data_IF_914836342625
#
_entry.id   IF_914836342625
#
_cell.length_a   1.000
_cell.length_b   1.000
_cell.length_c   1.000
_cell.angle_alpha   90.00
_cell.angle_beta   90.00
_cell.angle_gamma   90.00
#
_symmetry.space_group_name_H-M   'P 1'
#
loop_
_entity.id
_entity.type
_entity.pdbx_description
1 polymer ?
#
# COMPACT_ATOMS: atom_id res chain seq x y z
N UNK A 1 4.88 -56.97 12.71
CA UNK A 1 5.05 -55.76 13.66
C UNK A 1 6.28 -54.76 13.77
N UNK A 2 7.35 -55.08 13.14
CA UNK A 2 8.55 -54.05 13.68
C UNK A 2 8.56 -53.16 12.36
N UNK A 3 7.80 -53.12 11.48
CA UNK A 3 7.35 -52.18 10.25
C UNK A 3 6.63 -50.97 10.39
N UNK A 4 5.54 -51.54 11.34
CA UNK A 4 4.65 -50.12 12.10
C UNK A 4 4.98 -49.09 12.91
N UNK A 5 6.06 -49.97 13.77
CA UNK A 5 6.71 -48.84 14.46
C UNK A 5 7.51 -47.73 14.05
N UNK A 6 8.40 -48.32 13.14
CA UNK A 6 9.22 -47.82 11.98
C UNK A 6 8.05 -46.28 11.43
N UNK A 7 6.91 -46.80 10.76
CA UNK A 7 6.50 -45.51 10.01
C UNK A 7 6.00 -44.35 11.23
N UNK A 8 5.56 -44.89 12.67
CA UNK A 8 5.24 -43.73 13.51
C UNK A 8 6.28 -43.13 14.12
N UNK A 9 7.38 -43.71 14.31
CA UNK A 9 8.75 -43.19 14.32
C UNK A 9 8.58 -41.84 13.45
N UNK A 10 8.87 -42.49 12.06
CA UNK A 10 9.08 -41.37 11.11
C UNK A 10 8.29 -40.18 11.20
N UNK A 11 6.93 -40.50 11.53
CA UNK A 11 6.08 -39.26 11.24
C UNK A 11 6.04 -38.53 12.78
N UNK A 12 6.49 -39.09 14.03
CA UNK A 12 6.84 -38.20 15.13
C UNK A 12 8.47 -37.47 14.70
N UNK A 13 8.99 -38.10 14.16
CA UNK A 13 10.21 -37.33 13.88
C UNK A 13 10.03 -36.06 12.85
N UNK A 14 9.17 -36.34 12.05
CA UNK A 14 8.70 -35.36 11.12
C UNK A 14 7.78 -34.09 12.03
N UNK A 15 6.95 -34.31 12.80
CA UNK A 15 5.88 -33.61 13.69
C UNK A 15 7.13 -32.55 14.14
N UNK A 16 8.09 -33.37 14.92
CA UNK A 16 9.00 -33.09 15.36
C UNK A 16 10.24 -31.66 15.35
N UNK A 17 10.72 -32.42 13.98
CA UNK A 17 11.52 -31.34 13.17
C UNK A 17 10.54 -29.65 12.51
N UNK A 18 8.91 -30.09 12.16
CA UNK A 18 8.59 -28.65 12.27
C UNK A 18 8.18 -28.24 13.32
N UNK A 19 7.90 -28.50 14.06
CA UNK A 19 7.76 -27.95 15.50
C UNK A 19 8.96 -27.14 15.90
N UNK A 20 9.97 -28.20 15.70
CA UNK A 20 11.67 -26.96 15.96
C UNK A 20 11.73 -25.75 15.17
N UNK A 21 11.52 -26.30 13.46
CA UNK A 21 11.58 -25.30 12.72
C UNK A 21 10.96 -23.91 13.23
N UNK A 22 9.54 -23.94 13.29
CA UNK A 22 8.97 -22.96 14.00
C UNK A 22 9.26 -22.18 14.87
N UNK A 23 9.82 -22.93 16.16
CA UNK A 23 10.67 -22.38 17.54
C UNK A 23 11.93 -21.75 17.20
N UNK A 24 12.49 -21.78 15.91
CA UNK A 24 13.75 -21.57 15.78
C UNK A 24 13.92 -20.98 15.04
N UNK A 25 12.82 -20.55 14.08
CA UNK A 25 12.77 -19.24 13.53
C UNK A 25 12.86 -17.45 14.43
N UNK A 26 13.91 -17.58 14.21
CA UNK A 26 14.70 -15.76 14.81
C UNK A 26 13.91 -14.83 13.87
N UNK A 27 12.97 -13.93 14.08
CA UNK A 27 12.47 -13.16 13.27
C UNK A 27 13.83 -11.95 13.74
N UNK A 28 14.40 -12.17 12.17
CA UNK A 28 15.52 -10.94 12.18
C UNK A 28 15.54 -9.95 12.94
N UNK A 29 16.13 -8.94 14.02
CA UNK A 29 15.97 -7.91 14.59
C UNK A 29 15.24 -7.11 13.36
N UNK A 30 14.29 -6.56 13.29
CA UNK A 30 14.45 -5.16 12.53
C UNK A 30 14.89 -4.02 13.25
N UNK A 31 15.93 -3.60 12.25
CA UNK A 31 16.48 -2.13 12.83
C UNK A 31 15.77 -1.74 12.74
N UNK A 32 14.94 -0.38 13.32
CA UNK A 32 14.04 0.23 13.04
C UNK A 32 14.82 1.48 12.18
N UNK A 33 14.81 1.35 11.30
CA UNK A 33 15.69 2.53 10.26
C UNK A 33 14.60 3.53 10.44
N UNK A 34 15.35 4.47 11.35
CA UNK A 34 14.12 6.30 11.13
C UNK A 34 13.79 6.99 9.95
N UNK A 35 12.67 6.75 9.43
CA UNK A 35 12.80 7.27 7.90
C UNK A 35 12.21 8.41 8.12
N UNK A 36 13.46 9.06 7.34
CA UNK A 36 13.32 10.66 6.98
C UNK A 36 12.01 11.06 6.34
N UNK A 37 11.42 12.06 6.16
CA UNK A 37 10.20 12.90 5.65
C UNK A 37 10.50 13.82 5.62
N UNK A 38 10.71 13.86 4.05
CA UNK A 38 10.96 15.28 3.77
C UNK A 38 9.75 16.03 2.73
N UNK A 39 9.48 17.64 3.58
CA UNK A 39 8.15 18.11 3.32
C UNK A 39 8.60 18.12 1.62
N UNK A 40 6.64 18.16 1.55
CA UNK A 40 6.41 18.71 0.10
C UNK A 40 6.70 20.16 0.11
N UNK A 41 6.96 21.13 -1.04
CA UNK A 41 6.65 22.69 -0.89
C UNK A 41 5.11 22.76 -1.23
N UNK A 42 4.71 23.93 -1.12
CA UNK A 42 3.63 24.25 -1.32
C UNK A 42 2.80 24.39 -2.30
N UNK A 43 3.46 24.60 -3.59
CA UNK A 43 2.99 24.84 -4.82
C UNK A 43 2.72 23.15 -5.21
N UNK A 44 2.91 22.42 -4.57
CA UNK A 44 3.26 20.64 -5.32
C UNK A 44 2.18 19.69 -3.98
N UNK A 45 1.94 20.97 -2.79
CA UNK A 45 0.52 20.08 -1.92
C UNK A 45 -0.75 20.86 -2.82
N UNK A 46 -0.38 22.39 -2.85
CA UNK A 46 -1.77 22.75 -3.65
C UNK A 46 -2.03 22.03 -4.64
N UNK A 47 -1.19 21.66 -5.64
CA UNK A 47 -1.74 20.45 -7.15
C UNK A 47 -2.18 19.19 -6.21
N UNK A 48 -1.55 18.87 -5.61
CA UNK A 48 -2.18 17.23 -5.19
C UNK A 48 -2.99 17.37 -4.99
N UNK A 49 -3.51 18.45 -4.26
CA UNK A 49 -5.16 18.78 -3.40
C UNK A 49 -6.14 18.80 -4.59
N UNK A 50 -5.89 20.26 -5.14
CA UNK A 50 -6.80 20.20 -6.29
C UNK A 50 -7.11 19.14 -7.29
N UNK A 51 -5.97 17.93 -7.56
CA UNK A 51 -6.02 16.89 -8.33
C UNK A 51 -7.21 16.23 -7.61
N UNK A 52 -6.70 15.77 -6.37
CA UNK A 52 -7.66 15.00 -5.75
C UNK A 52 -9.30 15.21 -5.96
N UNK A 53 -9.33 16.74 -5.35
CA UNK A 53 -10.58 17.05 -5.28
C UNK A 53 -11.84 16.89 -6.35
N UNK A 54 -10.89 17.73 -7.54
CA UNK A 54 -11.36 17.47 -9.11
C UNK A 54 -11.46 16.44 -9.40
N UNK A 55 -10.95 15.26 -8.95
CA UNK A 55 -11.39 13.66 -9.12
C UNK A 55 -12.38 12.72 -9.28
N UNK A 56 -13.22 12.31 -10.19
CA UNK A 56 -14.30 11.66 -10.46
C UNK A 56 -14.67 10.51 -9.58
N UNK A 57 -13.59 9.63 -9.02
CA UNK A 57 -13.69 8.98 -8.03
C UNK A 57 -13.97 9.02 -6.70
N UNK A 58 -13.83 10.41 -6.29
CA UNK A 58 -14.27 10.97 -4.60
C UNK A 58 -15.53 10.88 -4.32
N UNK A 59 -16.62 10.47 -5.55
CA UNK A 59 -17.91 10.80 -5.48
C UNK A 59 -18.51 9.25 -5.06
N UNK A 60 -17.83 8.69 -5.55
CA UNK A 60 -17.80 7.04 -5.36
C UNK A 60 -16.97 6.47 -3.91
N UNK A 61 -16.42 6.87 -3.89
CA UNK A 61 -15.29 7.02 -2.58
C UNK A 61 -16.60 6.36 -1.56
N UNK A 62 -16.70 5.08 -0.46
CA UNK A 62 -17.16 4.86 0.85
C UNK A 62 -16.89 6.19 1.76
N UNK A 63 -18.36 6.31 2.62
CA UNK A 63 -17.76 7.35 3.77
C UNK A 63 -17.05 7.23 4.92
N UNK A 64 -16.66 5.91 5.10
CA UNK A 64 -15.40 5.39 6.15
C UNK A 64 -14.38 4.89 5.02
N UNK A 65 -14.34 4.98 4.12
CA UNK A 65 -13.02 4.74 3.48
C UNK A 65 -11.78 5.71 3.56
N UNK A 66 -10.39 5.37 3.66
CA UNK A 66 -9.65 6.02 3.54
C UNK A 66 -8.62 5.83 2.94
N UNK A 67 -7.79 6.10 1.87
CA UNK A 67 -6.75 5.97 0.86
C UNK A 67 -5.60 6.74 1.59
N UNK A 68 -4.65 6.49 2.24
CA UNK A 68 -3.19 6.60 1.88
C UNK A 68 -2.33 7.55 0.80
N UNK A 69 -2.15 8.33 -0.02
CA UNK A 69 -1.59 8.55 -1.26
C UNK A 69 -0.37 8.90 -0.13
N UNK A 70 0.94 8.35 -0.72
CA UNK A 70 2.35 8.74 -0.49
C UNK A 70 3.36 8.49 -1.37
N UNK A 71 4.07 9.55 -1.45
CA UNK A 71 5.13 10.25 -2.72
C UNK A 71 6.54 9.64 -1.94
N UNK A 72 7.57 8.98 -2.73
CA UNK A 72 8.68 8.30 -2.58
C UNK A 72 10.15 9.33 -3.86
N UNK A 73 11.11 8.99 -3.59
CA UNK A 73 11.84 9.63 -4.42
C UNK A 73 13.13 8.33 -3.78
N UNK A 74 14.17 8.47 -4.68
CA UNK A 74 15.75 7.34 -4.14
C UNK A 74 16.72 8.87 -4.82
N UNK A 75 17.35 8.94 -3.67
CA UNK A 75 18.86 9.43 -3.58
C UNK A 75 20.10 8.52 -3.28
N UNK A 76 20.60 8.47 -3.94
CA UNK A 76 21.73 7.18 -4.35
C UNK A 76 20.74 5.93 -4.40
N UNK A 77 20.87 5.23 -3.47
CA UNK A 77 20.12 4.07 -3.33
C UNK A 77 18.96 3.83 -2.44
N UNK A 78 19.09 5.11 -1.46
CA UNK A 78 18.31 5.22 -0.28
C UNK A 78 16.37 5.71 -0.89
N UNK A 79 15.80 4.47 -0.02
CA UNK A 79 14.07 5.28 -0.72
C UNK A 79 13.91 6.63 0.73
N UNK A 80 13.77 7.54 0.24
CA UNK A 80 13.49 8.93 0.77
C UNK A 80 11.97 9.32 0.93
N UNK A 81 11.42 8.96 1.67
CA UNK A 81 10.11 9.61 1.71
C UNK A 81 9.23 10.74 1.61
N UNK A 82 8.57 11.12 1.38
CA UNK A 82 7.75 12.39 0.99
C UNK A 82 6.72 12.48 2.03
N UNK A 83 5.68 14.23 2.25
CA UNK A 83 4.16 14.19 2.92
C UNK A 83 3.49 13.44 2.24
N UNK A 84 2.92 12.81 3.05
CA UNK A 84 1.63 12.07 2.34
C UNK A 84 0.39 12.76 2.30
N UNK A 85 -1.12 11.80 2.05
CA UNK A 85 -1.70 12.93 1.72
C UNK A 85 -3.39 11.02 2.15
N UNK A 86 -3.93 11.92 3.32
CA UNK A 86 -5.06 11.05 3.36
C UNK A 86 -6.23 11.29 2.44
N UNK A 87 -7.03 10.33 1.80
CA UNK A 87 -7.98 10.69 0.78
C UNK A 87 -8.85 10.03 1.43
N UNK A 88 -9.92 11.01 1.67
CA UNK A 88 -11.69 10.38 2.09
C UNK A 88 -13.16 10.98 0.86
N UNK A 89 -13.67 10.43 1.62
CA UNK A 89 -15.14 10.90 0.46
C UNK A 89 -15.25 12.26 -0.01
N UNK A 90 -14.83 12.97 0.63
CA UNK A 90 -14.72 14.28 0.71
C UNK A 90 -13.46 14.97 0.34
N UNK A 91 -12.30 14.29 -0.16
CA UNK A 91 -11.39 14.91 -0.51
C UNK A 91 -10.06 14.83 0.54
N UNK A 92 -9.49 15.54 0.44
CA UNK A 92 -8.38 15.38 1.67
C UNK A 92 -8.93 15.33 2.97
N UNK A 93 -8.22 14.96 3.62
CA UNK A 93 -8.92 14.41 5.59
C UNK A 93 -7.12 14.71 6.55
N UNK A 94 -8.11 15.19 7.51
CA UNK A 94 -6.60 15.46 8.86
C UNK A 94 -6.36 13.95 9.42
N UNK A 95 -6.77 13.18 9.30
CA UNK A 95 -7.06 11.86 10.54
C UNK A 95 -7.90 11.01 9.30
N UNK A 96 -7.25 9.67 10.26
CA UNK A 96 -7.85 8.37 9.85
C UNK A 96 -7.36 7.07 9.88
N UNK A 97 -7.67 5.88 9.33
CA UNK A 97 -6.59 4.94 9.69
C UNK A 97 -7.32 4.50 8.28
N UNK A 98 -5.45 4.14 7.27
CA UNK A 98 -6.19 4.31 5.92
C UNK A 98 -6.30 2.28 5.61
N UNK A 99 -7.35 2.13 5.03
CA UNK A 99 -7.60 0.96 4.10
C UNK A 99 -6.26 0.53 3.20
N UNK A 100 -6.07 1.68 2.21
CA UNK A 100 -5.75 1.57 1.33
C UNK A 100 -4.52 1.97 1.26
N UNK A 101 -3.14 1.64 1.27
CA UNK A 101 -1.90 2.51 1.23
C UNK A 101 -1.14 2.76 -0.18
N UNK A 102 -1.19 3.67 -0.74
CA UNK A 102 -0.36 4.06 -2.59
C UNK A 102 0.84 4.64 -2.32
N UNK A 103 2.04 4.07 -2.36
CA UNK A 103 3.37 4.65 -2.63
C UNK A 103 3.45 4.79 -4.17
N UNK A 104 3.31 6.19 -4.49
CA UNK A 104 4.17 6.61 -5.76
C UNK A 104 5.60 7.12 -5.95
N UNK A 105 5.98 7.38 -6.94
CA UNK A 105 7.12 7.71 -7.08
C UNK A 105 6.89 9.69 -7.07
N UNK A 106 8.11 10.48 -6.60
CA UNK A 106 7.41 11.87 -6.37
C UNK A 106 7.33 12.37 -7.92
N UNK A 107 7.80 11.67 -8.64
CA UNK A 107 8.14 12.39 -10.25
C UNK A 107 7.31 12.81 -11.02
N UNK A 108 6.22 11.69 -10.39
CA UNK A 108 4.78 12.18 -10.89
C UNK A 108 3.91 12.96 -10.79
N UNK A 109 4.21 13.70 -9.59
CA UNK A 109 3.38 14.86 -8.91
C UNK A 109 2.88 16.29 -10.13
N UNK A 110 4.62 16.51 -10.72
CA UNK A 110 4.59 16.99 -11.80
C UNK A 110 3.76 16.43 -12.76
N UNK A 111 3.56 15.32 -13.21
CA UNK A 111 2.47 14.79 -14.16
C UNK A 111 0.81 14.98 -13.80
N UNK A 112 0.98 15.72 -12.54
CA UNK A 112 -0.73 15.72 -11.88
C UNK A 112 -1.58 17.29 -12.75
N UNK A 113 -0.10 17.72 -13.35
CA UNK A 113 -0.51 19.14 -13.72
C UNK A 113 -1.25 18.97 -15.61
N UNK A 114 -1.27 17.64 -15.85
CA UNK A 114 -1.53 17.40 -17.63
C UNK A 114 -2.45 16.38 -17.59
N UNK A 115 -2.90 15.81 -16.45
CA UNK A 115 -3.71 14.19 -16.79
C UNK A 115 -4.60 14.33 -15.49
N UNK A 116 -5.65 13.80 -15.53
CA UNK A 116 -6.38 12.95 -14.27
C UNK A 116 -5.39 12.08 -13.46
N UNK A 117 -5.68 12.16 -12.08
CA UNK A 117 -4.98 11.09 -11.11
C UNK A 117 -5.14 9.70 -11.63
N UNK A 118 -6.16 9.04 -12.22
CA UNK A 118 -5.75 7.43 -12.69
C UNK A 118 -4.86 7.62 -13.68
N UNK A 119 -4.94 7.98 -14.71
CA UNK A 119 -3.76 8.34 -15.77
C UNK A 119 -2.66 7.94 -15.43
N UNK A 120 -2.65 8.90 -14.50
CA UNK A 120 -0.96 9.31 -13.37
C UNK A 120 -0.83 8.17 -13.14
N UNK A 121 -1.54 7.55 -11.98
CA UNK A 121 -1.31 5.83 -11.42
C UNK A 121 -1.23 4.82 -12.28
N UNK A 122 -1.89 4.84 -13.41
CA UNK A 122 -1.93 4.00 -14.00
C UNK A 122 -0.74 3.78 -15.48
N UNK A 123 -0.18 5.21 -15.33
CA UNK A 123 1.21 5.48 -15.98
C UNK A 123 2.44 4.36 -14.94
N UNK A 124 2.81 5.36 -13.54
CA UNK A 124 3.11 5.02 -12.42
C UNK A 124 3.43 3.24 -12.36
N UNK A 125 2.07 2.48 -12.46
CA UNK A 125 2.22 1.38 -12.11
C UNK A 125 2.42 0.71 -13.11
N UNK A 126 2.52 1.01 -14.78
CA UNK A 126 3.02 0.84 -15.75
C UNK A 126 4.26 0.59 -15.95
N UNK A 127 5.19 1.54 -15.24
CA UNK A 127 6.40 1.75 -15.01
C UNK A 127 6.93 0.80 -13.55
N UNK A 128 6.21 0.38 -13.02
CA UNK A 128 7.08 -0.14 -11.48
C UNK A 128 7.24 0.43 -10.84
N UNK A 129 6.77 2.19 -10.39
CA UNK A 129 6.93 3.20 -9.58
C UNK A 129 5.71 3.43 -9.09
N UNK A 130 5.14 2.65 -8.77
CA UNK A 130 3.98 2.69 -7.89
C UNK A 130 3.65 1.21 -7.13
N UNK A 131 3.32 1.29 -6.18
CA UNK A 131 2.67 -0.10 -4.79
C UNK A 131 1.93 0.71 -4.81
N UNK A 132 0.80 -0.74 -4.30
CA UNK A 132 -0.10 -0.84 -3.59
C UNK A 132 -0.23 -1.64 -1.89
N UNK A 133 -0.72 -1.11 -0.88
CA UNK A 133 -0.44 -2.05 -0.10
C UNK A 133 -1.87 -1.83 0.94
N UNK A 134 -2.42 -3.02 1.68
CA UNK A 134 -3.66 -3.08 2.54
C UNK A 134 -3.66 -3.82 3.52
N UNK A 135 -3.84 -3.37 4.73
CA UNK A 135 -4.13 -3.83 6.05
C UNK A 135 -5.25 -5.33 5.89
N UNK A 136 -6.55 -4.72 5.38
CA UNK A 136 -7.57 -5.47 4.79
C UNK A 136 -7.68 -6.56 3.56
N UNK A 137 -8.13 -7.82 4.01
CA UNK A 137 -8.59 -8.68 2.88
C UNK A 137 -9.26 -8.33 1.91
N UNK A 138 -8.60 -8.89 0.51
CA UNK A 138 -9.79 -8.23 -0.75
C UNK A 138 -10.64 -8.24 -0.42
N UNK A 139 -11.59 -9.20 -0.28
CA UNK A 139 -12.87 -9.89 -0.20
C UNK A 139 -13.65 -8.31 0.39
N UNK A 140 -12.99 -7.83 1.74
CA UNK A 140 -13.54 -6.48 2.50
C UNK A 140 -13.38 -5.76 2.12
N UNK A 141 -12.21 -5.53 0.83
CA UNK A 141 -11.76 -4.20 0.35
C UNK A 141 -12.94 -4.03 -0.90
N UNK A 142 -12.86 -4.90 -1.81
CA UNK A 142 -13.63 -4.79 -3.11
C UNK A 142 -15.51 -4.61 -2.70
N UNK A 143 -15.68 -5.35 -1.36
CA UNK A 143 -17.51 -4.74 -0.60
C UNK A 143 -17.56 -3.48 -0.49
N UNK A 144 -16.38 -2.66 -0.07
CA UNK A 144 -15.91 -1.66 0.59
C UNK A 144 -16.02 -0.15 0.01
N UNK A 145 -15.28 -0.75 -1.45
CA UNK A 145 -15.07 0.12 -2.24
C UNK A 145 -15.63 0.13 -3.72
N UNK A 146 -17.10 -0.78 -3.85
CA UNK A 146 -18.11 -1.41 -4.75
C UNK A 146 -18.61 0.06 -5.81
N UNK A 147 -18.51 0.34 -5.18
CA UNK A 147 -18.76 2.36 -5.52
C UNK A 147 -17.80 2.95 -6.56
N UNK A 148 -16.03 2.38 -6.30
CA UNK A 148 -15.11 2.49 -7.30
C UNK A 148 -14.44 1.71 -8.05
N UNK A 149 -15.54 0.83 -8.66
CA UNK A 149 -15.41 -0.97 -9.40
C UNK A 149 -14.68 0.32 -10.65
N UNK A 150 -15.52 1.30 -10.98
CA UNK A 150 -14.46 1.59 -12.63
C UNK A 150 -13.22 2.45 -12.47
N UNK A 151 -13.13 2.85 -11.18
CA UNK A 151 -11.65 2.88 -10.40
C UNK A 151 -10.80 1.80 -10.26
N UNK A 152 -11.01 1.30 -10.56
CA UNK A 152 -10.56 -0.23 -9.49
C UNK A 152 -9.06 -0.57 -10.31
N UNK A 153 -8.96 0.01 -11.25
CA UNK A 153 -7.35 -0.34 -12.49
C UNK A 153 -6.31 0.97 -11.59
N UNK A 154 -6.86 2.39 -10.48
CA UNK A 154 -5.39 2.92 -10.52
C UNK A 154 -5.40 2.41 -8.88
N UNK A 155 -6.72 1.86 -7.76
CA UNK A 155 -6.18 1.68 -6.82
C UNK A 155 -5.88 0.09 -6.55
N UNK A 156 -6.25 -0.80 -7.78
CA UNK A 156 -5.74 -2.42 -7.33
C UNK A 156 -6.38 -3.05 -6.29
N UNK A 157 -7.65 -2.94 -6.12
CA UNK A 157 -8.60 -3.70 -5.18
C UNK A 157 -9.32 -4.44 -6.04
#
# INVERSE_FOLDING_TARGET
>A
MKKRYFIVALFAALILAGFLYLYLGEEPERTSVQIEVVPLNQEKIEKVVSVVDESEFISDMPSNGIISLRFYSFEGNERIWHDGFLIGKNGIVKDGVPDIYVFIHAKYIDRLYERDLCEVMNEAKANEDMAIETTRNKGILLAKYSGMLEHKECFGF
#
